data_IF_337189038704
#
_entry.id   IF_337189038704
#
_cell.length_a   1.000
_cell.length_b   1.000
_cell.length_c   1.000
_cell.angle_alpha   90.00
_cell.angle_beta   90.00
_cell.angle_gamma   90.00
#
_symmetry.space_group_name_H-M   'P 1'
#
loop_
_entity.id
_entity.type
_entity.pdbx_description
1 polymer ?
#
# COMPACT_ATOMS: atom_id res chain seq x y z
N UNK A 1 3.85 23.75 1.85
CA UNK A 1 2.64 23.16 0.77
C UNK A 1 1.69 23.28 1.88
N UNK A 2 0.75 23.69 1.11
CA UNK A 2 -0.26 23.89 1.84
C UNK A 2 -1.63 22.38 1.71
N UNK A 3 -2.14 22.20 2.64
CA UNK A 3 -3.37 21.09 2.11
C UNK A 3 -4.59 21.47 1.65
N UNK A 4 -4.51 20.97 0.87
CA UNK A 4 -5.89 20.82 -0.03
C UNK A 4 -7.17 20.30 0.71
N UNK A 5 -7.98 20.88 1.55
CA UNK A 5 -9.27 19.79 2.14
C UNK A 5 -10.54 19.75 0.76
N UNK A 6 -10.10 20.50 -0.10
CA UNK A 6 -11.34 20.38 -1.18
C UNK A 6 -10.98 19.10 -2.01
N UNK A 7 -9.67 19.12 -2.30
CA UNK A 7 -9.71 17.90 -3.21
C UNK A 7 -9.48 16.36 -1.80
N UNK A 8 -8.74 16.30 -0.90
CA UNK A 8 -9.30 15.29 0.13
C UNK A 8 -11.19 14.91 0.16
N UNK A 9 -11.60 15.90 0.49
CA UNK A 9 -13.06 15.66 0.26
C UNK A 9 -13.58 15.08 -1.20
N UNK A 10 -13.13 15.56 -1.95
CA UNK A 10 -13.52 14.88 -3.41
C UNK A 10 -12.93 13.60 -3.61
N UNK A 11 -11.68 13.05 -2.95
CA UNK A 11 -10.94 11.77 -2.79
C UNK A 11 -11.80 11.11 -1.74
N UNK A 12 -12.62 11.46 -0.93
CA UNK A 12 -13.03 10.34 -0.24
C UNK A 12 -14.47 10.12 -0.23
N UNK A 13 -14.97 11.02 -1.22
CA UNK A 13 -16.25 10.97 -1.59
C UNK A 13 -16.30 9.96 -2.43
N UNK A 14 -15.40 9.92 -3.83
CA UNK A 14 -15.41 8.98 -4.37
C UNK A 14 -15.09 7.82 -4.17
N UNK A 15 -14.01 7.84 -2.57
CA UNK A 15 -14.06 6.36 -2.33
C UNK A 15 -15.25 5.75 -2.18
N UNK A 16 -15.99 6.32 -0.76
CA UNK A 16 -16.91 6.08 -0.72
C UNK A 16 -18.05 5.76 -1.22
N UNK A 17 -18.17 6.20 -2.22
CA UNK A 17 -19.35 5.95 -3.27
C UNK A 17 -19.24 4.41 -4.40
N UNK A 18 -17.83 4.13 -4.36
CA UNK A 18 -17.44 3.41 -5.45
C UNK A 18 -17.46 2.06 -5.20
N UNK A 19 -18.05 1.17 -5.63
CA UNK A 19 -18.69 -0.49 -5.16
C UNK A 19 -18.04 -1.00 -6.32
N UNK A 20 -17.25 -0.67 -7.24
CA UNK A 20 -16.45 -1.74 -7.98
C UNK A 20 -14.78 -1.98 -7.53
N UNK A 21 -14.66 -2.85 -6.70
CA UNK A 21 -13.45 -3.27 -6.40
C UNK A 21 -12.36 -2.87 -6.83
N UNK A 22 -11.76 -2.82 -8.28
CA UNK A 22 -11.20 -2.43 -9.06
C UNK A 22 -11.02 -0.90 -9.13
N UNK A 23 -11.70 -0.45 -9.53
CA UNK A 23 -12.42 1.35 -9.26
C UNK A 23 -11.56 1.71 -7.79
N UNK A 24 -11.98 1.22 -6.94
CA UNK A 24 -12.35 1.48 -5.17
C UNK A 24 -10.82 1.25 -4.81
N UNK A 25 -9.49 0.08 -5.34
CA UNK A 25 -8.14 -0.09 -5.41
C UNK A 25 -7.53 1.07 -5.89
N UNK A 26 -7.75 1.75 -7.07
CA UNK A 26 -7.18 3.09 -7.70
C UNK A 26 -7.85 4.33 -7.03
N UNK A 27 -8.65 4.40 -6.45
CA UNK A 27 -9.08 5.51 -5.85
C UNK A 27 -8.31 5.63 -4.80
N UNK A 28 -8.00 4.20 -3.72
CA UNK A 28 -7.57 4.11 -2.50
C UNK A 28 -5.61 5.01 -3.02
N UNK A 29 -5.76 4.42 -3.96
CA UNK A 29 -3.92 4.90 -4.44
C UNK A 29 -3.63 6.01 -4.42
N UNK A 30 -4.89 6.84 -4.94
CA UNK A 30 -5.32 8.25 -5.20
C UNK A 30 -4.96 8.69 -3.58
N UNK A 31 -5.94 8.33 -2.68
CA UNK A 31 -5.78 8.80 -1.41
C UNK A 31 -4.64 8.70 -0.49
N UNK A 32 -3.86 7.48 -1.19
CA UNK A 32 -2.28 6.96 -0.27
C UNK A 32 -1.67 8.01 -0.59
N UNK A 33 -1.41 8.64 -2.20
CA UNK A 33 -0.23 9.61 -2.76
C UNK A 33 -0.99 10.37 -1.99
N UNK A 34 -2.30 11.33 -1.55
CA UNK A 34 -2.89 12.63 -1.01
C UNK A 34 -1.78 12.62 0.47
N UNK A 35 -2.39 11.74 0.77
CA UNK A 35 -1.69 11.77 2.10
C UNK A 35 -0.10 11.66 2.41
N UNK A 36 0.40 10.50 1.75
CA UNK A 36 1.71 10.69 1.62
C UNK A 36 2.11 12.02 1.00
N UNK A 37 1.79 12.89 0.62
CA UNK A 37 2.47 13.91 0.33
C UNK A 37 2.37 14.92 1.31
N UNK A 38 1.55 14.90 2.06
CA UNK A 38 1.17 15.80 3.36
C UNK A 38 1.80 15.25 4.20
N UNK A 39 2.72 14.05 4.14
CA UNK A 39 3.15 13.34 5.45
C UNK A 39 3.79 14.42 6.27
N UNK A 40 4.59 15.54 6.10
CA UNK A 40 5.78 16.21 6.66
C UNK A 40 5.03 17.15 7.47
N UNK A 41 3.98 17.76 7.10
CA UNK A 41 3.23 18.14 8.02
C UNK A 41 2.48 18.10 9.22
N UNK A 42 2.17 16.66 9.33
CA UNK A 42 1.15 16.56 10.57
C UNK A 42 1.20 14.83 10.69
N UNK A 43 1.49 14.27 11.76
CA UNK A 43 1.63 12.83 11.89
C UNK A 43 0.15 12.52 11.54
N UNK A 44 -1.01 13.04 11.49
CA UNK A 44 -2.42 12.73 10.66
C UNK A 44 -2.34 12.15 9.61
N UNK A 45 -1.69 12.97 9.05
CA UNK A 45 -1.31 12.39 7.33
C UNK A 45 -0.72 11.10 7.13
N UNK A 46 -0.21 10.97 8.28
CA UNK A 46 0.92 9.41 8.19
C UNK A 46 -0.19 8.53 8.62
N UNK A 47 -0.74 8.69 9.71
CA UNK A 47 -1.97 7.48 10.16
C UNK A 47 -2.73 7.80 8.81
N UNK A 48 -3.27 8.37 8.43
CA UNK A 48 -4.14 8.18 7.48
C UNK A 48 -3.65 7.60 6.16
N UNK A 49 -2.93 7.79 5.53
CA UNK A 49 -1.57 7.21 4.86
C UNK A 49 -1.64 5.76 5.02
N UNK A 50 -1.45 5.04 6.19
CA UNK A 50 -1.38 3.95 6.97
C UNK A 50 -2.55 3.39 6.64
N UNK A 51 -3.62 4.05 7.22
CA UNK A 51 -5.16 3.76 7.44
C UNK A 51 -5.15 2.88 5.85
N UNK A 52 -4.86 3.85 4.68
CA UNK A 52 -5.77 3.21 3.54
C UNK A 52 -4.46 2.54 2.32
N UNK A 53 -3.14 2.40 3.37
CA UNK A 53 -2.39 1.13 2.58
C UNK A 53 -2.91 0.30 3.45
N UNK A 54 -3.15 -0.07 4.93
CA UNK A 54 -3.92 -1.36 5.81
C UNK A 54 -5.73 -2.15 4.18
N UNK A 55 -5.78 -0.67 4.60
CA UNK A 55 -7.15 -1.22 3.45
C UNK A 55 -7.25 -2.12 2.56
N UNK A 56 -6.18 -1.02 1.70
CA UNK A 56 -5.95 -1.71 0.09
C UNK A 56 -5.02 -2.66 0.11
N UNK A 57 -4.20 -3.22 1.07
CA UNK A 57 -3.53 -4.65 1.08
C UNK A 57 -4.96 -5.75 1.70
N UNK A 58 -5.92 -5.04 2.75
CA UNK A 58 -6.80 -6.23 3.50
C UNK A 58 -7.70 -6.81 2.22
N UNK A 59 -8.14 -5.31 1.18
CA UNK A 59 -9.18 -5.84 -0.33
C UNK A 59 -8.46 -5.99 -1.54
N UNK A 60 -7.20 -6.66 -1.55
CA UNK A 60 -5.88 -7.20 -2.74
C UNK A 60 -7.11 -8.32 -3.13
N UNK A 61 -7.91 -9.47 -1.99
CA UNK A 61 -7.95 -10.55 -2.71
C UNK A 61 -9.31 -10.24 -3.56
N UNK A 62 -10.09 -9.03 -3.39
CA UNK A 62 -11.22 -9.05 -3.97
C UNK A 62 -11.15 -8.38 -5.22
N UNK A 63 -9.96 -7.70 -5.45
CA UNK A 63 -9.17 -7.11 -6.70
C UNK A 63 -8.85 -8.50 -7.82
N UNK A 64 -8.20 -9.19 -7.34
CA UNK A 64 -7.81 -10.69 -7.85
C UNK A 64 -9.37 -11.58 -8.41
N UNK A 65 -10.46 -11.10 -7.47
CA UNK A 65 -11.58 -12.54 -7.86
C UNK A 65 -12.63 -11.11 -9.00
N UNK A 66 -12.27 -10.44 -8.95
CA UNK A 66 -12.81 -9.35 -9.98
C UNK A 66 -12.13 -9.23 -11.51
N UNK A 67 -10.60 -9.60 -11.01
CA UNK A 67 -9.79 -9.82 -12.81
C UNK A 67 -10.75 -11.35 -12.83
N UNK A 68 -10.53 -12.13 -12.03
CA UNK A 68 -10.61 -13.32 -13.04
C UNK A 68 -12.36 -13.68 -13.01
N UNK A 69 -13.39 -12.74 -12.57
CA UNK A 69 -14.32 -13.24 -13.25
C UNK A 69 -14.86 -12.01 -14.45
N UNK A 70 -13.67 -11.16 -15.15
CA UNK A 70 -13.87 -10.60 -16.25
C UNK A 70 -13.11 -11.23 -17.39
N UNK A 71 -12.87 -13.03 -17.21
CA UNK A 71 -12.65 -13.51 -18.17
C UNK A 71 -11.34 -12.87 -19.20
N UNK A 72 -10.66 -11.95 -18.32
CA UNK A 72 -8.90 -11.58 -18.54
C UNK A 72 -8.20 -12.88 -17.87
N UNK A 73 -7.67 -13.70 -18.47
CA UNK A 73 -6.78 -15.05 -18.30
C UNK A 73 -5.78 -14.29 -17.21
N UNK A 74 -5.55 -13.17 -16.93
CA UNK A 74 -4.66 -12.57 -15.64
C UNK A 74 -5.23 -11.71 -14.69
N UNK A 75 -4.43 -12.55 -12.84
CA UNK A 75 -5.30 -11.22 -12.01
C UNK A 75 -4.23 -9.96 -12.53
N UNK A 76 -4.55 -9.50 -10.92
CA UNK A 76 -3.85 -7.81 -11.25
C UNK A 76 -2.11 -7.87 -11.19
N UNK A 77 -1.52 -7.40 -12.13
CA UNK A 77 -0.53 -8.14 -11.86
C UNK A 77 0.48 -6.55 -12.58
N UNK A 78 0.53 -5.69 -10.66
CA UNK A 78 1.10 -4.54 -10.62
C UNK A 78 1.38 -4.13 -9.67
N UNK A 79 2.22 -2.99 -9.38
CA UNK A 79 3.30 -2.44 -8.03
C UNK A 79 2.08 -2.65 -7.37
N UNK A 80 2.11 -2.71 -6.39
CA UNK A 80 0.98 -2.53 -5.29
C UNK A 80 1.74 -1.02 -4.17
N UNK A 81 1.37 0.13 -4.23
CA UNK A 81 2.41 1.42 -3.88
C UNK A 81 1.82 1.14 -1.79
N UNK A 82 1.02 0.43 -1.84
CA UNK A 82 0.93 0.28 0.16
C UNK A 82 1.92 -0.54 0.24
N UNK A 83 2.46 -1.69 0.13
CA UNK A 83 3.78 -2.56 0.34
C UNK A 83 4.98 -1.58 1.02
N UNK A 84 4.97 -0.68 -0.16
CA UNK A 84 6.37 0.13 -0.05
C UNK A 84 6.27 1.17 0.60
N UNK A 85 5.06 1.94 0.84
CA UNK A 85 4.66 3.09 1.86
C UNK A 85 5.09 2.57 3.40
N UNK A 86 4.42 1.75 3.50
CA UNK A 86 4.12 1.14 4.99
C UNK A 86 5.45 0.70 5.33
N UNK A 87 6.29 -0.10 4.70
CA UNK A 87 7.87 -0.37 5.15
C UNK A 87 8.45 0.45 5.08
N UNK A 88 8.76 1.83 4.51
CA UNK A 88 9.19 3.50 4.59
C UNK A 88 8.47 3.63 5.55
N UNK A 89 7.04 3.56 5.56
CA UNK A 89 6.59 4.69 7.34
C UNK A 89 7.34 3.84 9.03
N UNK A 90 6.98 2.12 8.34
CA UNK A 90 7.48 1.69 9.50
C UNK A 90 8.53 1.73 10.13
N UNK A 91 9.58 1.66 8.90
CA UNK A 91 11.41 1.81 8.97
C UNK A 91 11.53 3.25 9.78
N UNK A 92 11.02 4.27 9.51
CA UNK A 92 11.59 5.56 10.01
C UNK A 92 10.90 5.71 10.84
N UNK A 93 9.44 4.97 11.94
CA UNK A 93 9.03 5.24 12.92
C UNK A 93 9.97 4.38 13.62
N UNK A 94 10.72 3.56 13.14
CA UNK A 94 11.57 2.04 13.74
C UNK A 94 10.82 1.18 14.76
N UNK A 95 9.65 1.18 14.00
CA UNK A 95 8.85 0.07 14.09
C UNK A 95 9.54 -1.31 13.31
N UNK A 96 10.18 -1.55 13.47
CA UNK A 96 11.36 -2.95 12.74
C UNK A 96 10.13 -3.99 12.69
N UNK A 97 9.42 -4.58 13.28
CA UNK A 97 8.93 -5.71 13.52
C UNK A 97 7.62 -5.90 12.59
N UNK A 98 7.20 -4.60 12.34
CA UNK A 98 5.87 -3.84 11.65
C UNK A 98 6.50 -3.89 9.93
N UNK A 99 7.71 -2.96 10.04
CA UNK A 99 8.08 -2.79 8.94
C UNK A 99 8.85 -4.47 7.81
N UNK A 100 9.24 -5.27 8.51
CA UNK A 100 9.44 -6.78 8.61
C UNK A 100 8.02 -7.35 7.96
N UNK A 101 7.29 -7.74 8.94
CA UNK A 101 5.78 -8.12 8.62
C UNK A 101 5.39 -7.72 7.06
N UNK A 102 5.12 -6.26 7.00
CA UNK A 102 4.64 -5.86 6.04
C UNK A 102 6.25 -5.97 4.26
N UNK A 103 7.12 -6.43 4.68
CA UNK A 103 8.22 -6.76 3.66
C UNK A 103 7.70 -8.33 3.26
N UNK A 104 7.41 -9.32 4.18
CA UNK A 104 7.04 -10.15 4.33
C UNK A 104 5.56 -10.51 3.52
N UNK A 105 4.78 -9.90 3.97
CA UNK A 105 3.17 -9.66 3.19
C UNK A 105 3.58 -9.65 1.70
N UNK A 106 4.29 -8.54 0.92
CA UNK A 106 4.87 -8.30 0.38
C UNK A 106 5.76 -9.57 -0.76
N UNK A 107 6.44 -10.05 -0.61
CA UNK A 107 7.40 -10.87 -1.06
C UNK A 107 6.32 -12.02 -1.08
N UNK A 108 5.39 -12.64 -0.26
CA UNK A 108 4.66 -13.89 -0.26
C UNK A 108 3.50 -13.12 -1.40
N UNK A 109 2.85 -12.22 -1.64
CA UNK A 109 1.53 -11.25 -2.49
C UNK A 109 2.37 -11.85 -3.89
N UNK A 110 3.91 -10.75 -4.05
CA UNK A 110 4.84 -10.65 -5.45
C UNK A 110 4.37 -12.15 -5.82
N UNK A 111 5.08 -13.18 -5.32
CA UNK A 111 5.99 -14.41 -5.36
C UNK A 111 4.92 -15.23 -6.00
N UNK A 112 3.60 -15.11 -5.36
CA UNK A 112 2.56 -15.92 -5.60
C UNK A 112 1.83 -15.74 -6.97
N UNK A 113 2.12 -14.35 -7.70
CA UNK A 113 1.67 -13.66 -8.90
C UNK A 113 2.62 -13.53 -9.67
N UNK A 114 3.65 -14.72 -9.39
CA UNK A 114 4.44 -15.04 -10.68
C UNK A 114 5.58 -13.58 -10.41
N UNK A 115 5.84 -12.64 -9.73
CA UNK A 115 6.46 -11.59 -9.70
C UNK A 115 7.93 -10.97 -8.71
N UNK A 116 8.75 -12.30 -8.64
CA UNK A 116 9.80 -12.30 -8.06
C UNK A 116 10.52 -11.17 -8.34
N UNK A 117 10.74 -10.12 -9.27
CA UNK A 117 11.60 -9.28 -9.64
C UNK A 117 10.99 -7.81 -8.67
N UNK A 118 9.63 -8.10 -8.00
CA UNK A 118 8.85 -7.24 -7.29
C UNK A 118 9.38 -7.27 -5.84
N UNK A 119 9.22 -8.47 -5.42
CA UNK A 119 9.41 -9.36 -4.32
C UNK A 119 11.28 -9.43 -3.75
N UNK A 120 11.74 -9.18 -4.58
CA UNK A 120 13.85 -9.30 -4.24
C UNK A 120 13.63 -7.97 -3.68
N UNK A 121 13.08 -6.71 -3.95
CA UNK A 121 13.06 -5.50 -3.63
C UNK A 121 13.29 -5.08 -1.76
N UNK A 122 11.81 -5.96 -1.78
CA UNK A 122 11.63 -6.26 -0.07
C UNK A 122 12.20 -7.20 0.50
N UNK A 123 13.18 -7.94 -0.14
CA UNK A 123 13.69 -9.32 0.43
C UNK A 123 14.99 -8.40 0.88
N UNK A 124 15.49 -7.50 0.03
CA UNK A 124 16.99 -6.51 0.29
C UNK A 124 16.31 -6.07 1.61
N UNK A 125 15.06 -5.35 1.61
CA UNK A 125 14.46 -4.26 2.78
C UNK A 125 14.77 -5.14 4.12
N UNK A 126 14.16 -6.20 4.06
CA UNK A 126 13.87 -6.78 5.19
C UNK A 126 15.21 -7.53 5.52
N UNK A 127 16.12 -8.11 5.19
CA UNK A 127 17.34 -8.20 5.26
C UNK A 127 18.00 -6.55 6.19
N UNK A 128 18.09 -5.73 5.31
CA UNK A 128 18.61 -4.53 6.71
C UNK A 128 17.88 -4.11 7.27
N UNK A 129 16.91 -4.51 7.66
CA UNK A 129 16.16 -4.38 8.84
C UNK A 129 16.41 -5.22 10.26
N UNK A 130 16.65 -6.38 9.67
CA UNK A 130 17.31 -7.20 10.84
C UNK A 130 18.22 -6.71 11.43
N UNK A 131 19.81 -6.13 10.26
CA UNK A 131 20.39 -5.39 10.97
C UNK A 131 20.59 -4.26 11.79
N UNK A 132 19.61 -3.49 11.56
CA UNK A 132 19.28 -2.49 11.98
C UNK A 132 18.78 -2.58 13.86
N UNK A 133 17.94 -3.54 13.38
CA UNK A 133 17.23 -4.17 14.92
C UNK A 133 18.65 -4.82 15.93
N UNK A 134 19.38 -4.88 15.52
CA UNK A 134 20.61 -5.76 16.24
C UNK A 134 21.74 -5.09 16.48
N UNK A 135 21.42 -3.19 16.42
CA UNK A 135 22.43 -1.76 16.39
C UNK A 135 21.58 -1.32 17.48
#
# INVERSE_FOLDING_TARGET
>A
MQFDARQEKQLLKKYTLEKDASKRHFVCIELQDFYYMYRSISEDYVDRCIHFCLEDIEHLHELDAAYANNRLTSMFIGRIPAFSRLAIIYEKRREFVLAEDICDMAITYYTEHGKAELAESFFKRYCRLQDMKNK
#
